data_IF_860837243094
#
_entry.id   IF_860837243094
#
_cell.length_a   1.000
_cell.length_b   1.000
_cell.length_c   1.000
_cell.angle_alpha   90.00
_cell.angle_beta   90.00
_cell.angle_gamma   90.00
#
_symmetry.space_group_name_H-M   'P 1'
#
loop_
_entity.id
_entity.type
_entity.pdbx_description
1 polymer ?
#
# COMPACT_ATOMS: atom_id res chain seq x y z
N UNK A 1 -3.34 -22.54 -11.36
CA UNK A 1 -2.64 -23.78 -10.59
C UNK A 1 -2.03 -23.82 -9.04
N UNK A 2 -1.95 -22.09 -8.48
CA UNK A 2 -1.71 -22.38 -7.34
C UNK A 2 -2.33 -22.36 -6.00
N UNK A 3 -3.70 -21.91 -6.76
CA UNK A 3 -5.09 -22.25 -5.82
C UNK A 3 -5.12 -24.00 -5.42
N UNK A 4 -5.12 -24.68 -6.58
CA UNK A 4 -5.80 -25.93 -6.59
C UNK A 4 -4.63 -26.35 -5.36
N UNK A 5 -3.57 -26.38 -5.50
CA UNK A 5 -2.57 -26.84 -4.14
C UNK A 5 -3.06 -26.41 -2.95
N UNK A 6 -3.09 -25.35 -2.46
CA UNK A 6 -3.67 -24.35 -1.06
C UNK A 6 -4.81 -25.13 -1.55
N UNK A 7 -6.21 -25.54 -1.94
CA UNK A 7 -7.23 -26.69 -1.44
C UNK A 7 -6.73 -27.73 -1.45
N UNK A 8 -6.12 -28.50 -1.76
CA UNK A 8 -5.64 -29.97 -1.56
C UNK A 8 -4.89 -30.17 -0.17
N UNK A 9 -4.34 -28.77 0.22
CA UNK A 9 -3.28 -28.66 1.24
C UNK A 9 -4.47 -28.62 2.58
N UNK A 10 -5.50 -27.57 1.95
CA UNK A 10 -6.76 -27.71 3.16
C UNK A 10 -7.29 -28.80 3.42
N UNK A 11 -7.19 -29.67 2.04
CA UNK A 11 -7.88 -31.14 3.30
C UNK A 11 -7.12 -32.18 3.76
N UNK A 12 -5.96 -32.04 3.54
CA UNK A 12 -4.80 -32.73 4.33
C UNK A 12 -5.08 -32.45 5.90
N UNK A 13 -4.74 -31.04 6.00
CA UNK A 13 -4.97 -29.93 7.49
C UNK A 13 -6.24 -30.42 8.08
N UNK A 14 -6.74 -30.92 7.49
CA UNK A 14 -8.53 -31.33 7.88
C UNK A 14 -8.73 -32.69 8.74
N UNK A 15 -7.61 -33.15 8.04
CA UNK A 15 -7.30 -35.16 8.57
C UNK A 15 -6.48 -35.05 9.32
N UNK A 16 -5.42 -34.42 9.49
CA UNK A 16 -4.52 -34.05 10.37
C UNK A 16 -3.86 -32.55 10.65
N UNK A 17 -4.21 -32.18 11.17
CA UNK A 17 -4.47 -30.65 11.73
C UNK A 17 -2.88 -30.29 12.27
N UNK A 18 -2.02 -30.92 12.71
CA UNK A 18 -0.96 -31.45 13.22
C UNK A 18 0.40 -31.74 12.20
N UNK A 19 0.02 -31.86 11.24
CA UNK A 19 1.14 -32.31 10.41
C UNK A 19 1.80 -31.36 9.91
N UNK A 20 3.19 -31.86 10.14
CA UNK A 20 4.34 -30.73 9.87
C UNK A 20 5.00 -30.30 8.56
N UNK A 21 5.03 -31.41 7.50
CA UNK A 21 5.09 -31.04 6.51
C UNK A 21 4.15 -30.35 5.40
N UNK A 22 2.49 -30.21 5.76
CA UNK A 22 1.41 -29.79 5.70
C UNK A 22 1.48 -28.15 6.07
N UNK A 23 1.80 -28.31 7.46
CA UNK A 23 1.80 -26.58 7.83
C UNK A 23 3.19 -26.08 7.21
N UNK A 24 3.84 -26.34 7.26
CA UNK A 24 5.16 -25.82 6.27
C UNK A 24 5.46 -25.58 4.72
N UNK A 25 4.49 -26.41 4.25
CA UNK A 25 3.74 -26.35 2.60
C UNK A 25 2.80 -24.85 2.86
N UNK A 26 2.16 -25.04 3.79
CA UNK A 26 0.83 -24.07 4.02
C UNK A 26 1.48 -22.59 3.87
N UNK A 27 2.84 -22.42 4.97
CA UNK A 27 3.64 -21.31 5.18
C UNK A 27 4.30 -20.88 4.21
N UNK A 28 5.07 -21.49 3.16
CA UNK A 28 5.50 -21.12 1.82
C UNK A 28 4.45 -20.53 0.80
N UNK A 29 3.15 -21.56 0.61
CA UNK A 29 2.68 -21.00 -0.28
C UNK A 29 1.49 -19.97 0.33
N UNK A 30 1.53 -19.72 1.41
CA UNK A 30 0.67 -18.29 1.86
C UNK A 30 2.58 -17.35 1.43
N UNK A 31 3.24 -17.66 1.83
CA UNK A 31 4.75 -16.42 1.59
C UNK A 31 4.21 -16.04 -0.12
N UNK A 32 4.25 -17.32 -1.06
CA UNK A 32 4.38 -17.12 -2.37
C UNK A 32 2.99 -16.40 -2.73
N UNK A 33 1.87 -16.55 -2.33
CA UNK A 33 0.77 -15.70 -2.66
C UNK A 33 -0.05 -14.41 -2.23
N UNK A 34 1.41 -13.71 -1.52
CA UNK A 34 1.49 -12.42 -0.89
C UNK A 34 0.89 -12.50 0.37
N UNK A 35 0.27 -13.37 1.14
CA UNK A 35 -0.72 -13.39 2.25
C UNK A 35 0.02 -13.72 3.53
N UNK A 36 0.88 -12.48 4.09
CA UNK A 36 1.74 -12.49 4.98
C UNK A 36 0.64 -12.48 6.02
N UNK A 37 0.16 -11.21 6.14
CA UNK A 37 -0.69 -11.10 7.67
C UNK A 37 -1.33 -12.81 7.64
N UNK A 38 -1.53 -13.73 7.16
CA UNK A 38 -1.91 -14.90 7.51
C UNK A 38 -0.70 -15.70 7.35
N UNK A 39 0.65 -15.62 6.77
CA UNK A 39 1.70 -16.24 7.07
C UNK A 39 2.27 -16.11 8.34
N UNK A 40 2.13 -14.87 8.83
CA UNK A 40 2.47 -14.42 10.20
C UNK A 40 2.07 -14.71 11.37
N UNK A 41 0.09 -14.91 10.65
CA UNK A 41 -0.53 -15.47 12.15
C UNK A 41 -0.65 -16.96 12.28
N UNK A 42 0.52 -17.59 11.07
CA UNK A 42 0.80 -18.84 11.70
C UNK A 42 2.06 -18.77 12.21
N UNK A 43 3.06 -18.32 12.56
CA UNK A 43 4.41 -18.09 13.09
C UNK A 43 4.16 -17.57 14.47
N UNK A 44 3.32 -17.50 14.96
CA UNK A 44 2.91 -16.73 15.68
C UNK A 44 2.12 -18.03 16.66
N UNK A 45 1.58 -18.95 16.41
CA UNK A 45 0.31 -19.70 16.53
C UNK A 45 1.73 -20.71 17.59
N UNK A 46 0.94 -20.96 19.23
CA UNK A 46 1.39 -21.77 19.89
C UNK A 46 2.06 -23.05 19.39
N UNK A 47 3.45 -23.70 19.92
CA UNK A 47 4.18 -24.75 19.49
C UNK A 47 3.84 -25.38 20.19
N UNK A 48 4.07 -27.24 20.14
CA UNK A 48 3.82 -28.09 21.45
C UNK A 48 5.55 -27.82 21.58
N UNK A 49 6.23 -28.53 22.54
CA UNK A 49 7.82 -28.11 23.23
C UNK A 49 9.12 -28.91 22.28
N UNK A 50 8.27 -30.26 21.64
CA UNK A 50 9.20 -31.02 20.47
C UNK A 50 9.30 -30.33 18.90
N UNK A 51 8.45 -29.49 19.00
CA UNK A 51 8.75 -28.88 17.41
C UNK A 51 9.66 -28.07 17.05
N UNK A 52 10.61 -28.69 16.81
CA UNK A 52 11.89 -28.28 16.09
C UNK A 52 12.05 -27.07 14.91
N UNK A 53 10.78 -26.70 14.59
CA UNK A 53 10.64 -25.60 13.77
C UNK A 53 10.71 -24.27 13.91
N UNK A 54 11.85 -23.79 13.82
CA UNK A 54 11.48 -22.06 14.11
C UNK A 54 11.06 -21.61 12.51
N UNK A 55 10.06 -20.61 12.80
CA UNK A 55 9.63 -19.85 11.63
C UNK A 55 10.13 -18.74 12.04
N UNK A 56 11.21 -18.11 12.65
CA UNK A 56 11.84 -17.12 12.82
C UNK A 56 12.16 -16.25 11.25
N UNK A 57 12.72 -16.88 10.30
CA UNK A 57 13.10 -16.23 9.26
C UNK A 57 11.84 -15.64 8.50
N UNK A 58 10.73 -16.42 7.93
CA UNK A 58 9.43 -16.42 7.56
C UNK A 58 8.39 -15.35 8.77
N UNK A 59 8.77 -15.49 9.91
CA UNK A 59 8.11 -14.15 10.73
C UNK A 59 8.70 -12.79 10.55
N UNK A 60 9.62 -12.47 10.54
CA UNK A 60 10.22 -11.79 10.06
C UNK A 60 10.63 -11.17 8.24
N UNK A 61 10.32 -12.07 7.45
CA UNK A 61 9.86 -11.66 5.99
C UNK A 61 8.41 -11.26 6.28
N UNK A 62 7.73 -11.95 6.84
CA UNK A 62 6.21 -11.52 6.89
C UNK A 62 6.22 -9.95 7.32
N UNK A 63 6.82 -9.68 8.32
CA UNK A 63 6.80 -8.22 9.15
C UNK A 63 7.32 -7.37 7.88
N UNK A 64 8.49 -7.73 7.34
CA UNK A 64 9.18 -6.92 6.17
C UNK A 64 8.10 -6.30 5.35
N UNK A 65 7.26 -7.48 4.98
CA UNK A 65 6.35 -7.52 4.22
C UNK A 65 4.99 -6.48 4.19
N UNK A 66 5.00 -6.62 5.91
CA UNK A 66 3.66 -5.59 6.14
C UNK A 66 4.42 -4.41 6.43
N UNK A 67 5.50 -4.02 6.36
CA UNK A 67 5.91 -2.42 6.68
C UNK A 67 5.60 -2.46 8.32
N UNK A 68 6.25 -3.50 8.80
CA UNK A 68 6.15 -3.21 10.66
C UNK A 68 8.27 -3.18 10.50
N UNK A 69 8.75 -2.33 10.09
CA UNK A 69 10.28 -2.11 10.12
C UNK A 69 11.03 -3.08 11.71
N UNK A 70 10.34 -2.21 12.59
CA UNK A 70 11.07 -2.45 13.91
C UNK A 70 10.42 -3.62 14.09
N UNK A 71 9.74 -4.38 14.42
CA UNK A 71 9.35 -5.82 14.06
C UNK A 71 10.54 -6.28 13.46
N UNK A 72 10.34 -6.20 12.33
CA UNK A 72 11.01 -7.12 11.04
C UNK A 72 12.77 -7.08 11.50
N UNK A 73 13.03 -5.58 12.16
CA UNK A 73 14.87 -5.60 12.89
C UNK A 73 14.82 -6.46 14.34
N UNK A 74 14.10 -6.03 14.91
CA UNK A 74 14.00 -6.84 16.29
C UNK A 74 14.08 -8.47 15.97
N UNK A 75 13.18 -9.25 14.98
CA UNK A 75 13.36 -10.58 14.73
C UNK A 75 14.44 -11.03 13.99
N UNK A 76 15.05 -10.16 13.50
CA UNK A 76 16.62 -10.36 12.40
C UNK A 76 17.77 -10.50 13.73
N UNK A 77 17.85 -9.29 14.16
CA UNK A 77 18.61 -9.52 15.53
C UNK A 77 18.28 -10.95 16.25
N UNK A 78 17.18 -11.47 16.80
CA UNK A 78 17.14 -12.51 17.77
C UNK A 78 17.64 -13.80 16.82
N UNK A 79 17.10 -13.69 15.56
CA UNK A 79 18.11 -14.76 14.74
C UNK A 79 19.47 -14.81 14.97
N UNK A 80 20.15 -13.68 14.23
CA UNK A 80 21.36 -13.46 14.55
C UNK A 80 22.20 -14.08 15.95
N UNK A 81 21.39 -13.73 16.93
CA UNK A 81 21.80 -14.26 18.61
C UNK A 81 21.63 -15.32 19.08
N UNK A 82 20.79 -16.02 18.07
CA UNK A 82 20.92 -17.87 17.90
C UNK A 82 21.75 -17.84 17.26
N UNK A 83 22.06 -17.44 16.27
CA UNK A 83 22.83 -18.56 14.93
C UNK A 83 24.84 -18.02 16.13
N UNK A 84 24.69 -17.09 16.51
CA UNK A 84 26.14 -16.72 16.96
C UNK A 84 26.96 -17.36 17.62
N UNK A 85 25.77 -18.81 18.28
CA UNK A 85 26.46 -19.76 19.25
C UNK A 85 27.11 -21.13 18.13
N UNK A 86 26.48 -20.62 17.17
CA UNK A 86 27.25 -21.72 16.39
C UNK A 86 27.96 -20.91 15.24
N UNK A 87 29.32 -21.98 14.78
CA UNK A 87 30.02 -21.63 13.83
C UNK A 87 29.66 -21.45 12.76
N UNK A 88 28.43 -20.84 11.87
CA UNK A 88 28.30 -20.99 10.87
C UNK A 88 27.99 -19.51 10.52
N UNK A 89 28.23 -19.44 8.94
CA UNK A 89 27.82 -18.67 8.32
C UNK A 89 26.62 -18.16 8.35
N UNK A 90 26.60 -16.38 8.71
CA UNK A 90 25.08 -16.36 8.88
C UNK A 90 24.55 -16.50 7.49
N UNK A 91 23.17 -17.02 7.59
CA UNK A 91 22.14 -17.50 6.58
C UNK A 91 22.71 -16.60 5.15
N UNK A 92 22.77 -16.43 4.62
CA UNK A 92 22.31 -15.49 2.94
C UNK A 92 21.06 -15.11 2.72
N UNK A 93 20.11 -16.07 3.43
CA UNK A 93 18.71 -15.45 3.05
C UNK A 93 18.52 -13.95 4.00
N UNK A 94 19.05 -14.01 5.61
CA UNK A 94 18.83 -13.22 6.50
C UNK A 94 19.60 -12.41 6.20
N UNK A 95 20.87 -11.96 5.91
CA UNK A 95 21.94 -10.83 5.13
C UNK A 95 20.94 -10.30 4.03
N UNK A 96 20.41 -11.03 2.86
CA UNK A 96 19.47 -10.37 1.73
C UNK A 96 18.09 -9.73 2.62
N UNK A 97 16.94 -10.17 4.17
CA UNK A 97 16.27 -9.20 4.44
C UNK A 97 17.04 -8.35 5.29
N UNK A 98 17.96 -8.25 5.82
CA UNK A 98 18.65 -7.43 6.40
C UNK A 98 19.00 -6.12 5.32
N UNK A 99 19.73 -5.87 4.58
CA UNK A 99 20.16 -5.34 3.32
C UNK A 99 18.72 -4.47 3.08
N UNK A 100 17.93 -5.38 2.53
CA UNK A 100 16.80 -5.01 2.04
C UNK A 100 16.05 -3.54 3.29
N UNK A 101 16.09 -4.47 4.58
CA UNK A 101 15.56 -3.71 5.92
C UNK A 101 16.25 -2.02 5.83
N UNK A 102 17.34 -2.59 6.10
CA UNK A 102 18.36 -1.17 6.10
C UNK A 102 18.20 -0.35 4.68
N UNK A 103 17.67 -0.77 3.57
CA UNK A 103 18.12 0.28 2.56
C UNK A 103 16.33 0.78 2.79
N UNK A 104 15.27 0.18 3.54
CA UNK A 104 13.77 0.75 3.43
C UNK A 104 13.64 1.96 4.70
N UNK A 105 15.03 1.70 5.97
CA UNK A 105 15.04 2.38 6.93
C UNK A 105 15.81 3.75 6.50
N UNK A 106 16.57 3.77 4.96
CA UNK A 106 17.34 4.37 4.86
C UNK A 106 18.71 4.62 5.23
N UNK A 107 18.99 3.80 6.01
CA UNK A 107 20.63 3.23 6.54
C UNK A 107 21.23 2.87 5.49
N UNK A 108 21.33 3.49 3.91
CA UNK A 108 21.87 3.33 3.11
C UNK A 108 23.24 2.64 2.93
N UNK A 109 24.50 3.56 3.92
CA UNK A 109 25.56 2.70 4.07
C UNK A 109 25.58 1.22 4.68
N UNK A 110 24.87 0.95 5.49
CA UNK A 110 24.63 -0.20 5.83
C UNK A 110 23.99 -1.47 4.59
N UNK A 111 23.52 -1.25 3.94
CA UNK A 111 22.56 -1.68 2.96
C UNK A 111 23.88 -2.04 2.05
N UNK A 112 24.31 -1.10 1.50
CA UNK A 112 25.63 -1.04 0.41
C UNK A 112 26.38 -2.15 1.17
N UNK A 113 27.30 -1.78 2.51
CA UNK A 113 27.82 -2.31 2.86
C UNK A 113 27.98 -4.28 3.02
N UNK A 114 26.15 -4.65 3.10
CA UNK A 114 25.73 -5.79 3.36
C UNK A 114 25.79 -6.30 2.10
N UNK A 115 25.01 -5.89 1.12
CA UNK A 115 24.91 -5.97 -0.31
C UNK A 115 26.52 -6.18 -1.28
N UNK A 116 27.39 -5.41 -0.86
CA UNK A 116 29.08 -5.87 -0.90
C UNK A 116 28.97 -7.66 -0.39
N UNK A 117 28.79 -7.62 0.58
CA UNK A 117 29.16 -8.89 1.20
C UNK A 117 28.41 -9.82 0.71
N UNK A 118 27.23 -9.87 0.37
CA UNK A 118 26.57 -10.67 -0.55
C UNK A 118 26.67 -11.08 -2.28
N UNK A 119 27.63 -9.59 -2.74
CA UNK A 119 27.78 -10.27 -3.62
C UNK A 119 29.40 -11.15 -3.83
N UNK A 120 30.34 -10.75 -2.78
CA UNK A 120 31.33 -11.43 -2.84
C UNK A 120 31.40 -13.01 -3.16
N UNK A 121 30.06 -13.50 -2.95
CA UNK A 121 29.87 -15.04 -2.61
C UNK A 121 28.81 -15.47 -4.26
N UNK A 122 28.48 -14.26 -4.66
CA UNK A 122 27.37 -14.53 -5.17
C UNK A 122 28.07 -14.79 -6.75
N UNK A 123 27.53 -16.51 -7.43
CA UNK A 123 28.20 -16.49 -8.50
C UNK A 123 28.19 -15.61 -9.72
N UNK A 124 28.67 -14.97 -10.37
CA UNK A 124 29.35 -13.95 -11.31
C UNK A 124 28.25 -13.93 -12.52
N UNK A 125 27.20 -14.45 -13.01
CA UNK A 125 26.01 -14.66 -13.67
C UNK A 125 24.89 -15.40 -13.03
N UNK A 126 24.56 -15.70 -12.65
CA UNK A 126 23.29 -15.93 -11.51
C UNK A 126 22.74 -14.85 -11.55
N UNK A 127 20.69 -15.02 -11.33
CA UNK A 127 19.82 -13.61 -11.23
C UNK A 127 20.25 -13.06 -10.21
N UNK A 128 20.51 -13.91 -8.54
CA UNK A 128 21.09 -13.05 -7.89
C UNK A 128 21.89 -12.50 -7.64
N UNK A 129 22.90 -12.35 -8.14
CA UNK A 129 24.04 -11.92 -8.45
C UNK A 129 23.78 -10.27 -9.22
N UNK A 130 23.08 -10.20 -10.18
CA UNK A 130 22.30 -9.27 -11.09
C UNK A 130 20.96 -8.49 -10.11
N UNK A 131 20.43 -9.08 -9.48
CA UNK A 131 19.25 -9.00 -8.16
C UNK A 131 20.13 -7.97 -7.52
N UNK A 132 21.69 -8.73 -7.04
CA UNK A 132 22.31 -7.70 -5.91
C UNK A 132 23.14 -6.33 -6.26
N UNK A 133 23.45 -6.38 -7.60
CA UNK A 133 24.28 -5.63 -8.37
C UNK A 133 23.00 -4.04 -8.32
N UNK A 134 21.81 -4.42 -8.64
CA UNK A 134 20.63 -3.47 -8.99
C UNK A 134 20.35 -2.60 -7.70
N UNK A 135 20.15 -3.73 -6.26
CA UNK A 135 19.99 -2.92 -4.99
C UNK A 135 21.26 -2.59 -4.57
N UNK A 136 22.38 -2.68 -5.26
CA UNK A 136 23.77 -2.51 -4.29
C UNK A 136 24.19 -0.81 -5.10
N UNK A 137 23.24 -1.08 -6.49
CA UNK A 137 23.60 0.63 -7.19
C UNK A 137 22.55 1.31 -6.97
N UNK A 138 21.20 0.77 -6.18
CA UNK A 138 20.44 2.23 -5.63
C UNK A 138 20.66 2.77 -4.63
N UNK A 139 21.65 1.70 -3.35
CA UNK A 139 22.00 2.07 -2.37
C UNK A 139 23.09 3.13 -2.12
N UNK A 140 24.07 2.98 -3.71
CA UNK A 140 24.83 4.17 -3.35
C UNK A 140 24.81 5.26 -4.25
N UNK A 141 23.59 4.96 -5.34
CA UNK A 141 23.00 6.79 -5.83
C UNK A 141 22.32 7.19 -4.26
N UNK A 142 21.47 6.43 -3.52
CA UNK A 142 21.27 7.66 -2.31
C UNK A 142 22.09 8.22 -1.19
N UNK A 143 23.38 7.25 -0.87
CA UNK A 143 24.75 7.71 -0.70
C UNK A 143 24.87 8.80 -1.56
N UNK A 144 25.23 9.09 -2.44
CA UNK A 144 25.74 9.85 -3.64
C UNK A 144 25.14 11.43 -3.50
N UNK A 145 23.82 10.83 -3.28
CA UNK A 145 22.67 11.83 -3.47
C UNK A 145 22.81 12.75 -1.74
N UNK A 146 22.75 12.00 -0.74
CA UNK A 146 22.67 12.23 0.46
C UNK A 146 23.77 13.15 0.65
N UNK A 147 25.24 12.67 0.03
CA UNK A 147 26.82 13.41 0.62
C UNK A 147 26.97 14.38 -0.28
N UNK A 148 26.24 14.86 -1.32
CA UNK A 148 26.94 15.81 -2.47
C UNK A 148 25.89 15.92 -3.81
N UNK A 149 24.71 14.90 -4.27
CA UNK A 149 23.67 15.03 -5.29
C UNK A 149 22.69 16.32 -4.51
N UNK A 150 22.28 16.31 -3.37
CA UNK A 150 21.65 17.21 -2.68
C UNK A 150 21.66 18.65 -3.05
N UNK A 151 23.07 18.77 -2.62
CA UNK A 151 23.84 20.35 -2.76
C UNK A 151 23.81 20.45 -4.40
N UNK A 152 24.03 19.73 -5.02
CA UNK A 152 24.58 19.70 -6.55
C UNK A 152 22.88 20.31 -7.31
N UNK A 153 22.37 20.00 -6.77
CA UNK A 153 20.83 19.88 -7.45
C UNK A 153 20.04 21.46 -6.80
N UNK A 154 20.34 21.82 -5.46
CA UNK A 154 20.17 23.08 -5.18
C UNK A 154 21.13 24.50 -5.65
N UNK A 155 22.31 24.00 -5.95
CA UNK A 155 22.88 25.00 -7.16
C UNK A 155 22.53 24.86 -8.32
N UNK A 156 21.76 24.24 -9.01
CA UNK A 156 21.56 23.76 -9.98
C UNK A 156 19.98 24.88 -10.31
N UNK A 157 19.40 24.67 -9.35
CA UNK A 157 18.12 25.22 -9.24
C UNK A 157 18.40 27.31 -9.87
N UNK A 158 17.16 27.29 -11.27
CA UNK A 158 17.38 28.76 -11.42
C UNK A 158 17.10 29.35 -10.35
N UNK A 159 17.73 31.27 -10.85
CA UNK A 159 17.51 32.10 -10.06
C UNK A 159 16.35 32.31 -9.69
N UNK A 160 15.63 32.70 -10.42
CA UNK A 160 14.11 33.01 -10.33
C UNK A 160 13.58 31.70 -9.07
N UNK A 161 13.73 31.17 -8.77
CA UNK A 161 13.62 29.97 -7.42
C UNK A 161 14.57 30.46 -6.30
N UNK A 162 15.86 29.95 -6.44
CA UNK A 162 16.65 30.00 -5.36
C UNK A 162 17.19 31.33 -4.41
N UNK A 163 16.66 32.54 -5.53
CA UNK A 163 16.48 33.67 -4.43
C UNK A 163 15.45 34.10 -3.27
N UNK A 164 14.27 33.53 -3.89
CA UNK A 164 13.11 33.90 -3.01
C UNK A 164 13.20 32.67 -1.63
N UNK A 165 14.09 31.56 -2.04
CA UNK A 165 14.36 30.81 -1.07
C UNK A 165 15.43 31.02 0.07
N UNK A 166 16.46 31.84 -0.29
CA UNK A 166 17.66 32.34 -0.15
C UNK A 166 16.77 33.40 0.82
N UNK A 167 16.24 34.37 0.49
CA UNK A 167 15.76 35.47 1.12
C UNK A 167 14.18 35.58 1.93
N UNK A 168 13.45 34.46 1.86
CA UNK A 168 12.49 33.89 2.50
C UNK A 168 12.70 34.17 4.04
N UNK A 169 11.79 34.84 4.76
CA UNK A 169 12.09 34.37 6.07
C UNK A 169 12.29 33.45 6.79
N UNK A 170 12.37 32.85 7.80
CA UNK A 170 12.27 31.56 8.22
C UNK A 170 10.70 31.38 8.54
N UNK A 171 9.94 30.13 8.40
CA UNK A 171 8.69 30.47 8.28
C UNK A 171 8.60 30.80 9.74
N UNK A 172 7.75 31.77 10.15
CA UNK A 172 7.13 32.29 11.43
C UNK A 172 6.17 30.94 12.04
N UNK A 173 6.64 30.51 12.59
CA UNK A 173 5.65 29.75 13.31
C UNK A 173 4.62 30.61 13.70
N UNK A 174 3.63 30.01 13.16
CA UNK A 174 2.53 30.92 13.73
C UNK A 174 1.94 30.43 15.02
N UNK A 175 2.42 31.86 15.87
CA UNK A 175 2.19 31.44 17.31
C UNK A 175 0.61 31.48 17.44
N UNK A 176 -0.13 30.07 16.78
CA UNK A 176 -1.62 30.14 17.78
C UNK A 176 -1.43 30.76 18.71
N UNK A 177 -2.37 31.93 18.83
CA UNK A 177 -2.39 32.81 20.13
C UNK A 177 -3.13 31.60 21.44
N UNK A 178 -2.11 31.03 21.68
CA UNK A 178 -2.34 30.01 22.89
C UNK A 178 -3.03 30.90 24.06
N UNK A 179 -3.03 31.87 24.11
CA UNK A 179 -3.51 33.05 25.22
C UNK A 179 -5.10 32.82 25.65
N UNK A 180 -6.06 31.67 25.33
CA UNK A 180 -6.76 31.86 25.61
C UNK A 180 -7.72 30.34 26.38
N UNK A 181 -6.40 29.85 26.41
CA UNK A 181 -6.86 28.23 27.10
C UNK A 181 -6.78 27.93 28.40
N UNK A 182 -5.35 28.52 28.96
CA UNK A 182 -5.65 28.53 30.25
C UNK A 182 -6.20 29.08 31.37
N UNK A 183 -7.24 30.29 30.89
CA UNK A 183 -8.56 30.89 31.38
C UNK A 183 -9.97 30.25 31.36
N UNK A 184 -9.59 29.60 30.40
CA UNK A 184 -11.19 28.61 30.59
C UNK A 184 -11.02 27.16 31.73
N UNK A 185 -9.72 26.67 31.51
CA UNK A 185 -9.69 25.69 32.81
C UNK A 185 -9.69 25.69 34.14
N UNK A 186 -10.09 27.29 34.78
CA UNK A 186 -10.03 27.37 35.88
C UNK A 186 -11.20 27.94 35.93
N UNK A 187 -12.47 28.44 35.10
CA UNK A 187 -13.81 28.51 35.31
C UNK A 187 -14.74 27.17 35.15
N UNK A 188 -14.47 26.16 35.14
CA UNK A 188 -15.36 25.00 34.59
C UNK A 188 -15.65 24.54 35.96
N UNK A 189 -16.15 25.18 37.00
CA UNK A 189 -16.73 24.87 38.13
C UNK A 189 -18.43 25.63 38.37
N UNK A 190 -18.71 25.64 37.50
CA UNK A 190 -19.71 26.10 37.23
C UNK A 190 -21.20 26.22 36.04
N UNK A 191 -21.97 25.18 35.80
CA UNK A 191 -22.84 24.70 35.18
C UNK A 191 -23.05 25.05 33.48
N UNK A 192 -23.67 24.35 32.68
CA UNK A 192 -23.45 23.91 31.87
C UNK A 192 -24.30 25.48 30.94
N UNK A 193 -23.89 26.41 30.16
CA UNK A 193 -24.28 27.18 29.36
C UNK A 193 -23.82 26.49 27.93
N UNK A 194 -25.66 26.95 27.43
CA UNK A 194 -25.36 26.55 26.04
C UNK A 194 -24.81 27.08 24.75
N UNK A 195 -24.51 26.51 24.18
CA UNK A 195 -23.37 27.31 22.70
C UNK A 195 -24.08 27.80 22.06
N UNK A 196 -24.17 29.31 21.73
CA UNK A 196 -24.81 29.83 20.49
C UNK A 196 -23.82 29.50 19.14
N UNK A 197 -24.41 28.99 18.26
CA UNK A 197 -24.15 28.62 17.03
C UNK A 197 -24.16 30.27 16.17
N UNK A 198 -22.81 30.57 15.60
CA UNK A 198 -22.14 31.43 14.75
C UNK A 198 -22.49 31.52 13.60
N UNK A 199 -23.90 32.63 13.22
CA UNK A 199 -24.63 32.99 12.41
C UNK A 199 -23.86 32.90 10.96
N UNK A 200 -23.73 32.30 9.91
CA UNK A 200 -23.40 32.57 8.66
C UNK A 200 -23.52 33.47 7.63
N UNK A 201 -22.90 34.20 7.68
CA UNK A 201 -23.03 35.88 6.71
C UNK A 201 -23.22 35.97 5.37
N UNK A 202 -25.16 35.91 4.82
CA UNK A 202 -25.32 36.26 4.02
C UNK A 202 -24.75 36.77 2.59
N UNK A 203 -23.50 37.06 2.39
CA UNK A 203 -22.97 37.67 1.55
C UNK A 203 -22.17 36.85 1.32
N UNK A 204 -21.91 35.72 1.51
CA UNK A 204 -20.82 34.75 0.95
C UNK A 204 -21.57 33.27 0.71
N UNK A 205 -23.23 33.17 0.27
CA UNK A 205 -23.48 32.49 -0.14
C UNK A 205 -24.84 32.84 -1.28
N UNK A 206 -24.30 31.86 -2.34
CA UNK A 206 -24.54 32.15 -3.55
C UNK A 206 -26.35 32.00 -3.82
N UNK A 207 -27.13 32.78 -4.13
CA UNK A 207 -28.82 32.75 -4.64
C UNK A 207 -29.10 31.46 -4.75
N UNK A 208 -30.03 31.33 -3.82
CA UNK A 208 -30.73 29.80 -3.40
C UNK A 208 -30.00 29.07 -2.51
N UNK A 209 -29.07 29.23 -1.87
CA UNK A 209 -28.92 28.10 -0.82
C UNK A 209 -29.02 28.68 0.59
N UNK A 210 -29.73 28.17 1.11
CA UNK A 210 -30.32 28.44 2.54
C UNK A 210 -29.57 27.33 3.65
N UNK A 211 -28.22 27.75 4.27
CA UNK A 211 -27.76 26.83 5.63
C UNK A 211 -29.08 26.03 6.35
N UNK A 212 -29.00 25.34 6.22
CA UNK A 212 -29.88 24.56 7.43
C UNK A 212 -30.91 23.43 6.54
N UNK A 213 -31.26 24.08 5.10
CA UNK A 213 -32.51 23.76 4.93
C UNK A 213 -32.02 22.61 3.20
N UNK A 214 -31.03 23.50 2.78
CA UNK A 214 -30.63 22.67 1.49
C UNK A 214 -29.79 21.66 1.77
N UNK A 215 -29.69 20.38 1.90
CA UNK A 215 -29.57 19.41 1.89
C UNK A 215 -27.63 19.75 1.67
N UNK A 216 -26.36 19.24 1.74
CA UNK A 216 -24.81 19.84 1.98
C UNK A 216 -24.96 18.97 -0.12
N UNK A 217 -24.05 19.74 -0.87
CA UNK A 217 -23.86 19.06 -2.22
C UNK A 217 -23.35 17.83 -1.86
N UNK A 218 -24.38 16.84 -2.73
CA UNK A 218 -24.05 15.41 -2.83
C UNK A 218 -22.21 15.16 -2.88
N UNK A 219 -22.22 14.19 -1.37
CA UNK A 219 -20.10 13.62 -1.44
C UNK A 219 -20.25 12.76 -2.18
N UNK A 220 -20.75 12.21 -2.61
CA UNK A 220 -20.49 11.27 -4.44
C UNK A 220 -20.08 11.53 -5.45
N UNK A 221 -20.37 12.92 -5.50
CA UNK A 221 -20.69 13.55 -7.14
C UNK A 221 -19.52 13.64 -8.01
N UNK A 222 -17.90 13.25 -7.30
CA UNK A 222 -16.77 13.50 -8.17
C UNK A 222 -16.62 11.49 -8.22
N UNK A 223 -17.27 10.94 -7.96
CA UNK A 223 -17.79 9.00 -8.43
C UNK A 223 -18.24 9.49 -9.41
N UNK A 224 -17.99 8.19 -10.49
CA UNK A 224 -18.63 8.08 -11.88
C UNK A 224 -20.18 7.91 -11.39
N UNK A 225 -20.86 8.46 -12.86
CA UNK A 225 -22.31 7.99 -12.32
C UNK A 225 -22.62 6.79 -12.09
N UNK A 226 -21.99 5.40 -12.05
CA UNK A 226 -22.44 4.36 -11.99
C UNK A 226 -22.07 3.61 -10.28
N UNK A 227 -21.04 4.25 -10.01
CA UNK A 227 -20.05 4.23 -8.56
C UNK A 227 -21.08 4.83 -7.80
N UNK A 228 -22.17 6.26 -8.05
CA UNK A 228 -22.97 6.47 -6.83
C UNK A 228 -24.26 5.77 -6.23
N UNK A 229 -24.52 5.74 -4.98
CA UNK A 229 -25.50 4.95 -4.72
C UNK A 229 -26.85 5.55 -4.80
N UNK A 230 -27.08 6.80 -5.31
CA UNK A 230 -28.06 6.88 -5.88
C UNK A 230 -28.67 6.43 -7.03
N UNK A 231 -27.51 6.00 -7.81
CA UNK A 231 -27.33 5.03 -9.12
C UNK A 231 -28.31 3.64 -9.08
N UNK A 232 -27.25 3.39 -7.57
CA UNK A 232 -27.49 1.90 -6.95
C UNK A 232 -28.78 1.29 -6.85
N UNK A 233 -29.89 2.58 -6.17
CA UNK A 233 -30.56 2.96 -5.51
C UNK A 233 -31.64 2.50 -6.54
N UNK A 234 -31.89 3.37 -8.26
CA UNK A 234 -32.40 3.29 -9.39
C UNK A 234 -32.28 1.92 -9.84
N UNK A 235 -31.60 1.48 -9.80
CA UNK A 235 -31.28 0.18 -10.38
C UNK A 235 -31.89 -1.38 -9.66
N UNK A 236 -31.65 -1.17 -8.42
CA UNK A 236 -32.32 -1.95 -7.36
C UNK A 236 -34.05 -2.20 -7.68
N UNK A 237 -34.47 -0.55 -7.36
CA UNK A 237 -35.79 -1.01 -7.70
C UNK A 237 -36.63 -1.40 -9.20
N UNK A 238 -35.83 -1.23 -10.35
CA UNK A 238 -35.98 -1.71 -11.73
C UNK A 238 -35.46 -3.90 -11.66
N UNK A 239 -35.19 -4.15 -10.37
CA UNK A 239 -34.81 -5.39 -10.40
C UNK A 239 -35.56 -6.22 -9.63
N UNK A 240 -36.66 -5.46 -8.70
CA UNK A 240 -37.39 -6.45 -7.58
C UNK A 240 -38.83 -6.26 -7.99
N UNK A 241 -39.16 -6.07 -8.88
CA UNK A 241 -40.29 -6.13 -9.40
C UNK A 241 -41.19 -6.55 -10.49
N UNK A 242 -41.65 -8.44 -10.48
CA UNK A 242 -42.18 -8.87 -11.44
C UNK A 242 -41.86 -9.47 -12.58
N UNK A 243 -41.82 -10.94 -12.62
CA UNK A 243 -42.28 -11.43 -13.52
C UNK A 243 -43.76 -11.76 -13.79
N UNK A 244 -43.73 -11.12 -15.49
CA UNK A 244 -44.61 -11.11 -16.48
C UNK A 244 -44.42 -10.93 -17.77
N UNK A 245 -44.41 -12.49 -18.23
CA UNK A 245 -44.20 -12.10 -19.66
C UNK A 245 -46.15 -11.91 -20.31
N UNK A 246 -46.08 -11.19 -21.23
CA UNK A 246 -47.31 -11.01 -22.19
C UNK A 246 -47.01 -10.40 -23.44
N UNK A 247 -47.32 -11.35 -24.78
CA UNK A 247 -47.56 -11.01 -26.04
C UNK A 247 -47.73 -9.62 -26.71
N UNK A 248 -47.49 -9.45 -27.96
CA UNK A 248 -47.30 -10.40 -29.06
C UNK A 248 -47.16 -9.53 -29.82
N UNK A 249 -47.16 -9.90 -31.47
CA UNK A 249 -46.56 -9.89 -32.83
C UNK A 249 -47.16 -8.99 -33.80
N UNK A 250 -46.46 -8.18 -34.59
CA UNK A 250 -46.40 -8.48 -36.31
C UNK A 250 -46.93 -7.18 -36.62
N UNK A 251 -45.76 -6.88 -37.83
CA UNK A 251 -45.27 -6.89 -39.48
C UNK A 251 -46.39 -5.66 -39.96
N UNK A 252 -45.69 -5.13 -41.23
CA UNK A 252 -44.70 -5.32 -41.98
C UNK A 252 -44.76 -4.08 -43.01
N UNK A 253 -43.56 -3.76 -43.36
CA UNK A 253 -43.58 -3.42 -45.02
C UNK A 253 -41.96 -2.10 -45.11
N UNK A 254 -41.14 -2.50 -45.68
CA UNK A 254 -40.68 -1.59 -46.84
C UNK A 254 -38.82 -1.72 -46.10
N UNK A 255 -38.18 -1.91 -47.22
CA UNK A 255 -37.68 -2.54 -48.09
C UNK A 255 -36.46 -2.47 -48.82
N UNK A 256 -35.52 -3.70 -49.34
CA UNK A 256 -34.47 -3.27 -49.99
C UNK A 256 -33.03 -3.71 -49.40
N UNK A 257 -32.18 -4.65 -49.70
CA UNK A 257 -31.08 -4.44 -50.50
C UNK A 257 -29.79 -4.40 -49.73
N UNK A 258 -29.50 -5.85 -49.94
CA UNK A 258 -28.01 -6.61 -49.70
C UNK A 258 -26.96 -5.66 -50.69
N UNK A 259 -25.59 -6.24 -50.06
CA UNK A 259 -24.09 -6.26 -50.96
C UNK A 259 -23.30 -5.04 -50.41
N UNK A 260 -22.44 -5.54 -49.76
CA UNK A 260 -21.28 -6.04 -49.56
C UNK A 260 -20.07 -5.45 -50.55
N UNK A 261 -18.81 -5.76 -50.83
CA UNK A 261 -17.54 -5.38 -51.53
C UNK A 261 -17.40 -4.33 -51.82
N UNK A 262 -15.98 -3.47 -51.48
CA UNK A 262 -14.57 -3.86 -52.33
C UNK A 262 -14.46 -3.04 -54.23
N UNK A 263 -13.78 -2.13 -54.33
CA UNK A 263 -13.41 -1.94 -55.19
C UNK A 263 -12.83 -0.66 -55.57
N UNK A 264 -11.00 -0.67 -55.34
CA UNK A 264 -10.12 0.29 -55.71
C UNK A 264 -10.61 1.08 -56.75
N UNK A 265 -9.79 2.69 -56.72
CA UNK A 265 -8.87 3.34 -57.63
C UNK A 265 -9.10 4.32 -58.50
N UNK A 266 -9.25 4.78 -58.73
CA UNK A 266 -8.16 6.01 -59.20
C UNK A 266 -8.81 7.89 -59.15
N UNK A 267 -7.62 8.47 -58.42
CA UNK A 267 -7.46 9.65 -58.68
C UNK A 267 -6.87 10.12 -60.15
N UNK A 268 -7.79 11.60 -61.10
CA UNK A 268 -6.41 11.99 -61.63
C UNK A 268 -6.98 13.46 -61.67
N UNK A 269 -6.08 14.14 -60.93
CA UNK A 269 -5.72 15.62 -61.28
C UNK A 269 -4.53 15.51 -60.21
#
# INVERSE_FOLDING_TARGET
>A
MRLVYLLALMTVLRLAPHDRDALQTKLFLLLQTDQYAAALAMTELPREADDSEDYTFEKAYSLYRLHKEADASAALEEMKAKSGESEGEVDRGVLHLEAQLAYRQGSYQAAFDLYNQLLDTAEPSSEEHSDILTNLEAAQKHLDFLTSGFLHALDALPPSVSGPLQTAPPPQQMQQQVTSLSALASASASAPAVQKEKKVRMKRVPKGVVPGVTPPPDPERWLKKSERTAFAQGNRRRKGGGGGATQGAMEPAGGGGQKTSGGKGKKKR
#
